data_IF_920251433491
#
_entry.id   IF_920251433491
#
_cell.length_a   1.000
_cell.length_b   1.000
_cell.length_c   1.000
_cell.angle_alpha   90.00
_cell.angle_beta   90.00
_cell.angle_gamma   90.00
#
_symmetry.space_group_name_H-M   'P 1'
#
loop_
_entity.id
_entity.type
_entity.pdbx_description
1 polymer ?
#
# COMPACT_ATOMS: atom_id res chain seq x y z
N UNK A 1 -32.09 -33.24 22.80
CA UNK A 1 -31.44 -32.70 21.47
C UNK A 1 -31.36 -31.03 21.66
N UNK A 2 -31.47 -30.29 23.07
CA UNK A 2 -31.58 -29.10 23.07
C UNK A 2 -30.54 -28.26 23.66
N UNK A 3 -29.15 -28.96 24.04
CA UNK A 3 -28.18 -28.82 24.78
C UNK A 3 -26.91 -27.86 23.72
N UNK A 4 -27.37 -28.17 22.35
CA UNK A 4 -26.38 -27.18 21.26
C UNK A 4 -26.64 -26.26 20.81
N UNK A 5 -28.15 -25.86 21.34
CA UNK A 5 -28.63 -24.25 21.14
C UNK A 5 -28.31 -22.99 22.19
N UNK A 6 -27.30 -23.71 23.35
CA UNK A 6 -27.22 -22.33 23.93
C UNK A 6 -25.64 -22.67 23.82
N UNK A 7 -24.88 -23.79 23.37
CA UNK A 7 -23.42 -23.53 23.46
C UNK A 7 -23.41 -22.28 21.94
N UNK A 8 -23.92 -22.66 20.88
CA UNK A 8 -23.91 -21.55 19.70
C UNK A 8 -24.56 -20.37 20.03
N UNK A 9 -25.39 -20.39 20.82
CA UNK A 9 -26.02 -18.79 21.43
C UNK A 9 -24.77 -17.97 22.23
N UNK A 10 -24.21 -19.01 23.17
CA UNK A 10 -23.14 -18.24 23.83
C UNK A 10 -21.67 -18.07 23.01
N UNK A 11 -21.89 -18.62 21.77
CA UNK A 11 -20.80 -18.43 20.59
C UNK A 11 -20.82 -17.65 20.17
N UNK A 12 -22.47 -16.98 19.69
CA UNK A 12 -22.64 -16.09 19.07
C UNK A 12 -23.23 -14.40 20.01
N UNK A 13 -23.47 -14.95 20.96
CA UNK A 13 -22.69 -13.86 22.00
C UNK A 13 -21.18 -13.04 22.21
N UNK A 14 -20.72 -14.16 22.39
CA UNK A 14 -19.41 -13.63 22.15
C UNK A 14 -18.72 -12.90 21.15
N UNK A 15 -19.29 -12.95 20.14
CA UNK A 15 -18.85 -12.43 19.06
C UNK A 15 -19.10 -10.75 19.07
N UNK A 16 -20.39 -10.61 20.00
CA UNK A 16 -20.55 -9.11 19.94
C UNK A 16 -20.01 -8.43 20.91
N UNK A 17 -19.66 -9.23 21.98
CA UNK A 17 -18.56 -8.96 22.95
C UNK A 17 -17.22 -8.49 23.21
N UNK A 18 -16.88 -7.02 22.25
CA UNK A 18 -15.04 -6.66 21.76
C UNK A 18 -15.59 -5.52 20.61
N UNK A 19 -16.09 -4.34 21.44
CA UNK A 19 -15.80 -2.89 21.05
C UNK A 19 -14.55 -2.86 21.52
N UNK A 20 -13.39 -2.23 20.57
CA UNK A 20 -12.73 -1.21 20.88
C UNK A 20 -11.65 -2.01 22.12
N UNK A 21 -10.86 -3.34 21.65
CA UNK A 21 -9.59 -3.23 21.99
C UNK A 21 -8.82 -3.33 20.25
N UNK A 22 -8.26 -2.17 20.15
CA UNK A 22 -7.48 -2.09 18.86
C UNK A 22 -6.45 -3.12 19.10
N UNK A 23 -6.59 -4.04 18.58
CA UNK A 23 -5.27 -4.83 18.37
C UNK A 23 -4.68 -5.36 17.48
N UNK A 24 -3.85 -5.22 16.68
CA UNK A 24 -3.45 -5.73 15.04
C UNK A 24 -3.59 -6.65 14.72
N UNK A 25 -4.17 -6.48 13.66
CA UNK A 25 -4.86 -8.06 13.27
C UNK A 25 -4.35 -9.04 12.98
N UNK A 26 -4.08 -10.35 13.47
CA UNK A 26 -2.90 -11.16 13.85
C UNK A 26 -2.13 -11.53 12.69
N UNK A 27 -3.35 -11.52 11.30
CA UNK A 27 -2.19 -11.94 9.83
C UNK A 27 -2.00 -10.63 9.13
N UNK A 28 -1.70 -9.62 9.75
CA UNK A 28 -1.43 -8.28 9.16
C UNK A 28 -0.17 -8.26 8.63
N UNK A 29 0.65 -9.26 9.35
CA UNK A 29 2.28 -9.06 9.26
C UNK A 29 2.35 -10.00 8.12
N UNK A 30 2.28 -11.33 7.67
CA UNK A 30 2.19 -11.89 6.81
C UNK A 30 1.67 -11.86 5.23
N UNK A 31 0.26 -10.56 5.43
CA UNK A 31 -0.36 -10.07 4.54
C UNK A 31 0.22 -9.42 4.26
N UNK A 32 1.03 -8.60 4.72
CA UNK A 32 1.60 -7.80 4.36
C UNK A 32 2.96 -7.76 3.21
N UNK A 33 3.92 -8.75 3.58
CA UNK A 33 4.98 -9.44 2.80
C UNK A 33 4.28 -10.07 1.98
N UNK A 34 3.54 -10.74 1.89
CA UNK A 34 2.49 -11.82 0.57
C UNK A 34 2.06 -10.32 -0.25
N UNK A 35 1.51 -9.39 -0.21
CA UNK A 35 0.88 -8.21 -0.86
C UNK A 35 2.36 -7.54 -1.43
N UNK A 36 3.42 -7.55 -0.83
CA UNK A 36 4.82 -6.74 -1.26
C UNK A 36 4.95 -7.66 -2.21
N UNK A 37 5.58 -8.97 -2.00
CA UNK A 37 5.60 -10.35 -3.01
C UNK A 37 5.16 -10.70 -4.57
N UNK A 38 3.78 -9.88 -4.14
CA UNK A 38 2.78 -10.16 -5.53
C UNK A 38 2.93 -9.09 -5.81
N UNK A 39 2.46 -7.24 -5.04
CA UNK A 39 2.64 -6.23 -5.91
C UNK A 39 3.84 -6.04 -6.71
N UNK A 40 4.97 -6.56 -6.18
CA UNK A 40 6.53 -6.24 -7.00
C UNK A 40 6.28 -6.87 -8.38
N UNK A 41 6.44 -8.20 -8.87
CA UNK A 41 6.24 -8.42 -9.99
C UNK A 41 5.03 -8.15 -11.56
N UNK A 42 4.21 -7.93 -10.51
CA UNK A 42 2.78 -7.36 -11.10
C UNK A 42 3.01 -6.00 -11.84
N UNK A 43 4.10 -5.18 -11.01
CA UNK A 43 3.81 -3.67 -11.22
C UNK A 43 5.35 -3.88 -12.38
N UNK A 44 6.26 -4.90 -12.26
CA UNK A 44 7.21 -5.02 -13.32
C UNK A 44 6.34 -5.44 -14.57
N UNK A 45 5.76 -6.25 -14.46
CA UNK A 45 4.86 -6.71 -15.99
C UNK A 45 5.66 -8.13 -16.39
N UNK A 46 4.61 -8.79 -17.10
CA UNK A 46 5.06 -10.00 -17.72
C UNK A 46 3.87 -11.02 -17.47
N UNK A 47 3.02 -10.67 -18.88
CA UNK A 47 1.24 -11.28 -18.76
C UNK A 47 0.10 -10.95 -17.82
N UNK A 48 0.63 -10.87 -16.35
CA UNK A 48 -0.32 -10.21 -15.54
C UNK A 48 0.32 -9.19 -14.73
N UNK A 49 -0.19 -8.20 -14.78
CA UNK A 49 0.60 -7.04 -14.93
C UNK A 49 -0.30 -5.48 -14.95
N UNK A 50 0.14 -4.53 -14.07
CA UNK A 50 -0.59 -3.36 -13.32
C UNK A 50 -1.27 -2.81 -15.22
N UNK A 51 -2.51 -2.31 -15.04
CA UNK A 51 -3.14 -1.89 -16.14
C UNK A 51 -4.24 -2.80 -16.56
N UNK A 52 -3.60 -4.17 -16.35
CA UNK A 52 -4.52 -5.62 -17.49
C UNK A 52 -6.45 -5.49 -16.93
N UNK A 53 -6.84 -4.86 -15.28
CA UNK A 53 -8.10 -4.50 -15.31
C UNK A 53 -8.29 -6.21 -14.09
N UNK A 54 -7.33 -7.11 -13.75
CA UNK A 54 -7.61 -8.40 -13.59
C UNK A 54 -6.41 -8.86 -12.57
N UNK A 55 -5.24 -8.88 -13.07
CA UNK A 55 -4.52 -9.37 -12.22
C UNK A 55 -4.19 -9.31 -10.59
N UNK A 56 -4.56 -7.52 -10.35
CA UNK A 56 -4.45 -6.73 -9.19
C UNK A 56 -5.56 -7.31 -8.07
N UNK A 57 -6.47 -7.89 -8.58
CA UNK A 57 -7.66 -8.64 -7.70
C UNK A 57 -7.18 -9.71 -6.11
N UNK A 58 -6.14 -9.75 -6.93
CA UNK A 58 -5.57 -10.94 -5.38
C UNK A 58 -4.96 -10.36 -4.17
N UNK A 59 -4.22 -9.24 -4.90
CA UNK A 59 -2.94 -8.05 -4.14
C UNK A 59 -4.28 -7.62 -3.47
N UNK A 60 -5.44 -6.79 -4.12
CA UNK A 60 -6.80 -6.07 -3.63
C UNK A 60 -7.71 -6.74 -2.52
N UNK A 61 -7.26 -7.97 -2.68
CA UNK A 61 -8.38 -8.67 -1.73
C UNK A 61 -7.92 -8.71 -0.35
N UNK A 62 -6.16 -9.09 -0.51
CA UNK A 62 -5.43 -8.92 0.47
C UNK A 62 -5.49 -7.57 1.34
N UNK A 63 -5.45 -6.37 0.24
CA UNK A 63 -6.09 -5.02 1.36
C UNK A 63 -6.94 -5.12 1.82
N UNK A 64 -8.02 -5.37 1.31
CA UNK A 64 -9.61 -5.20 2.04
C UNK A 64 -9.47 -5.84 3.03
N UNK A 65 -9.16 -7.24 3.18
CA UNK A 65 -9.20 -7.68 4.49
C UNK A 65 -9.04 -6.97 5.28
N UNK A 66 -8.48 -6.18 5.59
CA UNK A 66 -7.37 -4.81 6.69
C UNK A 66 -7.81 -3.55 6.47
N UNK A 67 -8.36 -3.36 4.90
CA UNK A 67 -9.72 -1.74 4.66
C UNK A 67 -10.22 -1.93 3.69
N UNK A 68 -11.26 -2.79 4.08
CA UNK A 68 -12.93 -3.04 3.19
C UNK A 68 -13.40 -1.72 2.41
N UNK A 69 -12.95 -0.27 3.10
CA UNK A 69 -13.26 1.18 2.43
C UNK A 69 -12.67 0.97 1.17
N UNK A 70 -11.34 0.07 0.77
CA UNK A 70 -10.29 1.38 0.04
C UNK A 70 -10.75 0.36 -0.93
N UNK A 71 -11.44 1.29 -1.59
CA UNK A 71 -12.31 0.83 -2.94
C UNK A 71 -11.39 1.26 -4.31
N UNK A 72 -11.38 0.44 -5.49
CA UNK A 72 -11.17 1.22 -6.49
C UNK A 72 -11.89 1.31 -7.51
N UNK A 73 -12.10 2.83 -7.93
CA UNK A 73 -13.03 3.52 -8.40
C UNK A 73 -13.08 2.86 -9.72
N UNK A 74 -13.93 2.69 -10.66
CA UNK A 74 -14.34 2.21 -11.55
C UNK A 74 -13.44 2.42 -12.95
N UNK A 75 -13.24 4.23 -13.02
CA UNK A 75 -12.39 4.25 -13.72
C UNK A 75 -10.99 4.45 -13.37
N UNK A 76 -10.60 3.31 -12.38
CA UNK A 76 -9.37 3.04 -12.66
C UNK A 76 -8.96 1.53 -12.74
N UNK A 77 -10.02 0.88 -13.85
CA UNK A 77 -9.92 -0.37 -13.91
C UNK A 77 -9.47 -0.32 -15.08
N UNK A 78 -8.42 -1.31 -15.57
CA UNK A 78 -7.60 -1.23 -16.33
C UNK A 78 -7.09 0.14 -16.85
N UNK A 79 -6.76 1.05 -15.89
CA UNK A 79 -6.06 2.53 -15.94
C UNK A 79 -4.81 1.57 -15.39
N UNK A 80 -3.40 1.46 -15.80
CA UNK A 80 -2.23 1.44 -14.90
C UNK A 80 -1.69 2.15 -13.69
N UNK A 81 -1.88 3.44 -13.88
CA UNK A 81 -2.01 4.63 -13.11
C UNK A 81 -2.59 4.31 -11.91
N UNK A 82 -3.96 4.18 -12.46
CA UNK A 82 -5.29 4.54 -11.07
C UNK A 82 -5.19 2.46 -10.26
N UNK A 83 -4.48 1.87 -11.02
CA UNK A 83 -4.48 0.29 -10.35
C UNK A 83 -3.11 0.67 -9.78
N UNK A 84 -2.16 0.89 -10.10
CA UNK A 84 -0.59 1.14 -8.87
C UNK A 84 -0.97 2.03 -8.31
N UNK A 85 -1.63 3.47 -8.01
CA UNK A 85 -1.54 4.03 -6.92
C UNK A 85 -2.61 3.11 -5.50
N UNK A 86 -4.05 3.05 -5.81
CA UNK A 86 -4.75 1.86 -5.24
C UNK A 86 -3.60 0.91 -4.26
N UNK A 87 -3.30 0.25 -5.00
CA UNK A 87 -2.89 -0.74 -4.72
C UNK A 87 -1.24 -0.61 -4.03
N UNK A 88 -0.21 0.61 -4.22
CA UNK A 88 0.44 1.07 -3.57
C UNK A 88 0.19 1.83 -2.27
N UNK A 89 -0.55 2.39 -2.51
CA UNK A 89 -1.21 3.08 -0.95
C UNK A 89 -2.04 1.97 -0.34
N UNK A 90 -2.81 0.51 -0.57
CA UNK A 90 -3.29 -0.19 0.42
C UNK A 90 -2.19 -1.00 1.14
N UNK A 91 -1.07 -1.06 0.37
CA UNK A 91 0.16 -1.68 0.75
C UNK A 91 0.70 -0.75 1.94
N UNK A 92 1.14 0.40 1.79
CA UNK A 92 1.52 1.70 2.24
C UNK A 92 0.68 1.31 3.50
N UNK A 93 -0.81 1.42 3.63
CA UNK A 93 -1.20 1.85 4.81
C UNK A 93 -1.47 0.52 5.69
N UNK A 94 -1.51 -0.39 4.92
CA UNK A 94 -0.82 -2.14 5.39
C UNK A 94 0.15 -1.69 6.54
N UNK A 95 0.82 -1.40 6.22
CA UNK A 95 2.29 -1.01 6.71
C UNK A 95 2.22 0.03 7.83
N UNK A 96 1.91 1.06 7.91
CA UNK A 96 1.48 2.52 8.89
C UNK A 96 0.72 1.64 9.81
N UNK A 97 -0.02 1.13 9.21
CA UNK A 97 -1.23 0.25 10.65
C UNK A 97 -0.27 -0.82 11.36
N UNK A 98 0.28 -1.25 10.45
CA UNK A 98 1.35 -2.71 11.95
C UNK A 98 2.70 -1.37 12.18
N UNK A 99 2.51 -0.18 12.11
CA UNK A 99 4.07 0.41 12.73
C UNK A 99 3.29 1.20 13.82
N UNK A 100 1.89 1.52 13.78
CA UNK A 100 1.05 1.71 14.95
C UNK A 100 1.48 0.78 16.50
N UNK A 101 1.26 -0.28 15.98
CA UNK A 101 1.58 -1.46 17.32
C UNK A 101 3.20 -1.90 17.09
N UNK A 102 3.83 -1.58 16.29
CA UNK A 102 5.41 -2.03 16.57
C UNK A 102 6.38 -1.15 15.17
N UNK A 103 6.51 0.22 15.92
CA UNK A 103 7.14 1.21 15.03
C UNK A 103 8.66 1.14 14.25
N UNK A 104 9.06 -0.10 15.12
CA UNK A 104 10.25 -0.78 14.48
C UNK A 104 10.37 -1.75 13.16
N UNK A 105 9.22 -2.65 13.25
CA UNK A 105 8.87 -3.84 12.19
C UNK A 105 8.34 -2.63 11.36
N UNK A 106 7.48 -1.53 11.40
CA UNK A 106 6.96 -0.61 10.47
C UNK A 106 7.74 0.20 9.88
N UNK A 107 8.90 0.84 10.23
CA UNK A 107 9.80 0.97 9.80
C UNK A 107 11.07 0.27 8.68
N UNK A 108 10.79 -0.97 9.63
CA UNK A 108 11.45 -1.97 8.60
C UNK A 108 11.10 -2.34 7.39
N UNK A 109 9.39 -2.97 7.57
CA UNK A 109 8.44 -3.25 6.76
C UNK A 109 8.30 -1.90 5.36
N UNK A 110 8.60 -0.72 5.76
CA UNK A 110 8.27 0.83 5.18
C UNK A 110 9.42 0.32 4.24
N UNK A 111 10.97 0.39 4.33
CA UNK A 111 12.04 0.22 3.55
C UNK A 111 11.84 -0.64 3.01
N UNK A 112 11.53 -1.96 3.08
CA UNK A 112 11.15 -3.46 2.30
C UNK A 112 10.13 -3.30 1.19
N UNK A 113 9.27 -2.32 1.49
CA UNK A 113 7.91 -1.62 0.35
C UNK A 113 8.64 -0.52 -0.60
N UNK A 114 9.53 0.38 -0.07
CA UNK A 114 10.40 1.49 -1.36
C UNK A 114 11.26 0.95 -1.53
N UNK A 115 11.99 -0.07 -1.11
CA UNK A 115 12.83 -0.81 -2.27
C UNK A 115 12.23 -1.47 -3.36
N UNK A 116 11.35 -2.45 -2.85
CA UNK A 116 10.53 -3.01 -3.64
C UNK A 116 9.88 -2.72 -4.70
N UNK A 117 9.37 -1.06 -4.79
CA UNK A 117 8.84 -0.20 -5.33
C UNK A 117 9.86 0.57 -6.45
N UNK A 118 11.07 0.83 -5.67
CA UNK A 118 12.18 1.38 -6.54
C UNK A 118 12.71 0.01 -7.87
N UNK A 119 12.85 -0.91 -7.28
CA UNK A 119 13.44 -1.86 -7.90
C UNK A 119 12.37 -2.63 -9.24
N UNK A 120 10.98 -2.19 -8.81
CA UNK A 120 10.07 -2.61 -9.76
C UNK A 120 10.21 -1.79 -10.65
N UNK A 121 10.02 -0.30 -10.53
CA UNK A 121 9.59 0.66 -11.89
C UNK A 121 11.04 1.11 -12.34
N UNK A 122 12.56 0.66 -11.53
CA UNK A 122 13.48 0.44 -12.39
C UNK A 122 13.64 -0.87 -13.40
N UNK A 123 13.15 -1.83 -13.44
CA UNK A 123 13.00 -3.15 -14.33
C UNK A 123 11.54 -2.48 -15.13
N UNK A 124 10.84 -1.82 -15.29
CA UNK A 124 9.95 -1.82 -16.41
C UNK A 124 10.53 -1.22 -17.41
N UNK A 125 10.14 -2.07 -18.46
CA UNK A 125 10.79 -1.74 -19.90
C UNK A 125 10.20 0.12 -20.35
N UNK A 126 11.38 1.22 -20.79
CA UNK A 126 10.88 2.08 -21.24
C UNK A 126 9.69 2.10 -22.51
N UNK A 127 9.78 1.29 -23.44
CA UNK A 127 8.76 1.23 -25.01
C UNK A 127 7.49 2.35 -24.62
N UNK A 128 7.78 3.10 -25.69
CA UNK A 128 6.44 3.52 -25.67
C UNK A 128 5.39 2.85 -26.01
N UNK A 129 4.17 3.45 -25.59
CA UNK A 129 2.57 2.75 -26.25
C UNK A 129 2.64 3.75 -27.95
N UNK A 130 1.42 3.32 -28.62
CA UNK A 130 0.46 4.14 -29.44
C UNK A 130 0.61 5.43 -29.75
N UNK A 131 0.71 6.02 -27.74
CA UNK A 131 0.37 7.24 -27.58
C UNK A 131 1.35 8.01 -26.90
N UNK A 132 2.65 7.47 -27.28
CA UNK A 132 3.98 7.82 -26.71
C UNK A 132 3.95 8.33 -25.26
N UNK A 133 2.99 7.72 -24.34
CA UNK A 133 3.43 7.07 -22.68
C UNK A 133 3.98 5.76 -23.03
N UNK A 134 5.43 5.81 -21.82
CA UNK A 134 5.38 4.46 -21.47
C UNK A 134 4.94 4.28 -20.55
N UNK A 135 4.39 2.94 -20.30
CA UNK A 135 4.28 2.02 -19.16
C UNK A 135 4.76 2.47 -18.00
N UNK A 136 6.22 2.29 -17.87
CA UNK A 136 7.31 2.91 -16.99
C UNK A 136 6.71 4.23 -16.22
N UNK A 137 6.21 5.28 -17.17
CA UNK A 137 5.52 7.31 -16.85
C UNK A 137 4.48 7.13 -16.18
N UNK A 138 3.79 5.76 -16.47
CA UNK A 138 2.22 5.02 -16.13
C UNK A 138 2.61 4.78 -14.36
N UNK A 139 2.83 3.74 -13.91
CA UNK A 139 3.85 3.25 -12.78
C UNK A 139 4.09 3.57 -12.08
N UNK A 140 4.98 4.77 -12.71
CA UNK A 140 5.66 5.78 -11.91
C UNK A 140 4.39 7.05 -11.20
N UNK A 141 3.73 7.61 -11.72
CA UNK A 141 2.76 8.50 -11.54
C UNK A 141 1.60 7.44 -10.36
N UNK A 142 1.54 6.39 -10.68
CA UNK A 142 0.92 5.67 -9.91
C UNK A 142 1.49 5.05 -9.02
N UNK A 143 2.58 5.39 -8.37
CA UNK A 143 3.46 4.85 -7.29
C UNK A 143 3.48 6.47 -6.72
N UNK A 144 4.10 7.81 -7.38
CA UNK A 144 3.86 9.16 -6.55
C UNK A 144 2.11 9.53 -6.48
N UNK A 145 1.06 8.97 -6.79
CA UNK A 145 0.00 9.66 -6.39
C UNK A 145 -0.95 8.33 -5.49
N UNK A 146 -0.39 7.15 -5.53
CA UNK A 146 -0.88 6.18 -4.00
C UNK A 146 -0.16 6.89 -2.73
N UNK A 147 0.88 7.09 -2.67
CA UNK A 147 2.06 8.01 -1.62
C UNK A 147 1.74 8.96 -1.29
N UNK A 148 1.32 9.61 -2.05
CA UNK A 148 1.16 11.27 -1.68
C UNK A 148 -0.28 11.73 -1.42
N UNK A 149 -1.41 11.18 -1.82
CA UNK A 149 -2.93 11.41 -2.29
C UNK A 149 -3.37 10.36 -1.42
N UNK A 150 -2.94 9.12 -1.43
CA UNK A 150 -3.82 8.23 -0.98
C UNK A 150 -3.78 7.60 0.05
N UNK A 151 -2.52 7.54 0.92
CA UNK A 151 -2.10 7.10 1.65
C UNK A 151 -2.54 7.91 3.20
N UNK A 152 -2.85 7.27 4.36
CA UNK A 152 -3.48 7.44 5.76
C UNK A 152 -2.51 7.60 6.77
N UNK A 153 -2.24 9.00 6.91
CA UNK A 153 -1.31 9.20 7.92
C UNK A 153 -1.40 9.20 9.35
N UNK A 154 -2.76 8.89 9.20
CA UNK A 154 -3.35 8.55 10.80
C UNK A 154 -3.28 7.31 10.80
N UNK A 155 -2.74 6.53 10.30
CA UNK A 155 -1.97 5.14 10.23
C UNK A 155 -0.80 5.27 10.52
N UNK A 156 -0.03 6.16 11.17
CA UNK A 156 1.42 5.99 11.58
C UNK A 156 1.48 6.07 12.92
N UNK A 157 2.44 5.34 13.06
CA UNK A 157 3.02 5.52 14.53
C UNK A 157 3.20 6.59 15.47
N UNK A 158 2.80 7.14 16.46
CA UNK A 158 3.40 8.16 17.32
C UNK A 158 4.49 8.36 17.90
N UNK A 159 5.37 6.58 18.02
CA UNK A 159 6.83 7.29 18.10
C UNK A 159 7.57 7.29 17.79
N UNK A 160 8.49 8.83 17.78
CA UNK A 160 9.17 9.65 17.30
C UNK A 160 10.31 9.24 16.30
N UNK A 161 10.95 8.49 16.46
CA UNK A 161 12.01 7.85 15.50
C UNK A 161 11.56 7.02 14.71
N UNK A 162 10.89 5.87 14.84
CA UNK A 162 9.82 5.20 13.67
C UNK A 162 9.11 6.27 12.54
N UNK A 163 8.76 7.39 13.95
CA UNK A 163 7.53 8.46 12.18
C UNK A 163 8.70 8.78 11.46
N UNK A 164 9.80 9.45 12.25
CA UNK A 164 10.84 10.00 11.16
C UNK A 164 11.67 9.25 9.89
N UNK A 165 11.54 8.37 10.45
CA UNK A 165 12.26 6.99 9.63
C UNK A 165 11.29 6.63 8.20
N UNK A 166 9.73 6.44 8.39
CA UNK A 166 9.25 6.15 7.69
C UNK A 166 9.27 7.41 7.01
N UNK A 167 8.49 8.51 7.47
CA UNK A 167 8.68 9.59 6.83
C UNK A 167 9.85 10.34 5.84
N UNK A 168 10.62 10.06 5.90
CA UNK A 168 12.15 10.09 5.21
C UNK A 168 11.98 8.72 4.02
N UNK A 169 11.64 7.57 4.12
CA UNK A 169 11.68 6.53 3.03
C UNK A 169 10.14 6.98 1.97
N UNK A 170 9.02 7.69 2.78
CA UNK A 170 7.82 8.02 1.79
C UNK A 170 8.45 9.12 1.09
N UNK A 171 9.37 10.34 1.67
CA UNK A 171 10.17 11.06 0.49
C UNK A 171 10.86 10.54 -0.56
N UNK A 172 11.91 9.59 0.14
CA UNK A 172 12.51 8.87 -1.00
C UNK A 172 12.29 8.06 -2.18
N UNK A 173 10.94 8.51 -1.95
CA UNK A 173 10.19 7.37 -2.75
C UNK A 173 10.18 7.84 -4.49
N UNK A 174 9.80 9.59 -4.46
CA UNK A 174 9.67 10.06 -5.42
C UNK A 174 11.16 10.43 -5.91
N UNK A 175 11.97 10.22 -5.35
CA UNK A 175 13.24 10.65 -6.15
C UNK A 175 13.80 9.49 -6.21
N UNK A 176 13.33 8.17 -6.16
CA UNK A 176 14.17 6.68 -6.41
C UNK A 176 13.29 6.21 -7.41
N UNK A 177 11.85 6.82 -7.82
CA UNK A 177 11.26 6.56 -8.85
C UNK A 177 11.53 7.33 -10.52
N UNK A 178 11.50 8.90 -9.91
CA UNK A 178 11.48 9.95 -10.55
C UNK A 178 13.15 10.11 -11.46
N UNK A 179 14.00 10.27 -10.20
CA UNK A 179 15.12 10.59 -10.40
C UNK A 179 15.37 11.88 -9.45
N UNK A 180 16.62 12.30 -8.51
CA UNK A 180 17.14 13.58 -7.75
C UNK A 180 16.99 14.76 -8.34
N UNK A 181 15.90 15.66 -7.86
CA UNK A 181 15.83 16.90 -8.89
C UNK A 181 14.77 17.44 -9.64
N UNK A 182 14.19 16.15 -9.96
CA UNK A 182 12.68 16.15 -10.52
C UNK A 182 11.94 16.67 -9.68
N UNK A 183 11.03 16.91 -10.11
CA UNK A 183 9.61 18.32 -10.01
C UNK A 183 8.58 17.25 -9.08
N UNK A 184 8.42 16.21 -9.16
CA UNK A 184 8.19 14.87 -8.46
C UNK A 184 8.48 14.74 -7.15
N UNK A 185 9.94 14.80 -7.65
CA UNK A 185 10.67 14.80 -5.83
C UNK A 185 10.31 15.88 -5.11
N UNK A 186 10.42 17.13 -5.52
CA UNK A 186 10.61 18.43 -5.10
C UNK A 186 8.92 18.44 -4.45
N UNK A 187 8.32 17.95 -5.30
CA UNK A 187 6.22 18.22 -4.73
C UNK A 187 6.29 17.31 -3.62
N UNK A 188 6.73 16.15 -3.70
CA UNK A 188 6.58 15.08 -2.40
C UNK A 188 7.63 15.25 -1.52
N UNK A 189 8.47 15.90 -1.49
CA UNK A 189 9.21 16.29 -0.10
C UNK A 189 8.87 17.78 0.71
N UNK A 190 7.86 18.47 -0.01
CA UNK A 190 7.05 19.67 0.24
C UNK A 190 5.79 19.11 0.77
N UNK A 191 5.33 18.26 -0.01
CA UNK A 191 4.00 18.04 0.77
C UNK A 191 3.81 17.07 2.02
N UNK A 192 5.38 16.39 1.77
CA UNK A 192 5.46 15.35 3.48
C UNK A 192 5.68 16.23 4.43
N UNK A 193 6.41 17.28 4.05
CA UNK A 193 6.82 18.65 4.72
C UNK A 193 5.88 18.91 5.85
N UNK A 194 4.64 19.53 4.78
CA UNK A 194 3.30 20.14 5.18
C UNK A 194 2.76 19.48 6.27
N UNK A 195 2.78 18.42 6.05
CA UNK A 195 1.58 17.25 6.64
C UNK A 195 2.27 16.96 8.28
N UNK A 196 3.45 17.16 7.93
CA UNK A 196 4.09 17.30 9.47
C UNK A 196 4.56 18.03 9.90
N UNK A 197 4.76 19.63 9.94
CA UNK A 197 5.16 20.64 10.30
C UNK A 197 3.51 20.89 11.09
#
# INVERSE_FOLDING_TARGET
MFRNLQSTLAKAANTNAKADAKTMSPTLRSDIYSAVDQAKPWLIGGGRQAGDGVSFQPILATIHKHFPDMKLGLESVGNTEGEAAVIVAGITNMVLEMSKWDGMAGGMTMRTWVDALSEAHGRIGGAPDARGNTRKDQVGRGITRGINQLTDVSLMTREFAARIQIISLLKSVNTKVHGAGSEEARQGEALWSSKFI
#
